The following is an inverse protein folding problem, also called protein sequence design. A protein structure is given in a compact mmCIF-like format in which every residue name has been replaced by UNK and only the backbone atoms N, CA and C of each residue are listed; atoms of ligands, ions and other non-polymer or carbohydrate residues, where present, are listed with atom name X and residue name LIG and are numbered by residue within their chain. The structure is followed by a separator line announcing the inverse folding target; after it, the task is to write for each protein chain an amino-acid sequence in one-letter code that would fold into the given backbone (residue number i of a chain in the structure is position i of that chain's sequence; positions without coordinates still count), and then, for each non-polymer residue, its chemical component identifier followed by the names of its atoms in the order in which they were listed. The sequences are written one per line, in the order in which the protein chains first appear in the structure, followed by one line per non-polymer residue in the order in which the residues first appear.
data_IF_718148010324
#
_entry.id   IF_718148010324
#
_cell.length_a   1.000
_cell.length_b   1.000
_cell.length_c   1.000
_cell.angle_alpha   90.00
_cell.angle_beta   90.00
_cell.angle_gamma   90.00
#
_symmetry.space_group_name_H-M   'P 1'
#
loop_
_entity.id
_entity.type
_entity.pdbx_description
1 polymer ?
#
# COMPACT_ATOMS: atom_id res chain seq x y z
N UNK A 1 10.49 57.68 -27.69
CA UNK A 1 10.62 57.64 -26.09
C UNK A 1 10.76 56.07 -25.34
N UNK A 2 11.65 55.58 -25.18
CA UNK A 2 11.66 54.11 -24.37
C UNK A 2 11.42 54.50 -23.23
N UNK A 3 10.05 54.53 -22.44
CA UNK A 3 9.56 54.80 -20.73
C UNK A 3 9.44 52.81 -20.13
N UNK A 4 10.39 53.22 -19.16
CA UNK A 4 10.77 51.79 -18.17
C UNK A 4 9.20 51.99 -17.48
N UNK A 5 8.92 50.65 -17.61
CA UNK A 5 7.47 50.33 -16.48
C UNK A 5 8.39 49.20 -15.47
N UNK A 6 7.83 49.98 -14.24
CA UNK A 6 8.86 49.18 -13.24
C UNK A 6 7.09 48.60 -12.41
N UNK A 7 7.30 47.15 -12.04
CA UNK A 7 6.52 46.56 -11.38
C UNK A 7 6.57 46.11 -10.19
N UNK A 8 5.94 46.36 -8.45
CA UNK A 8 6.48 45.64 -7.69
C UNK A 8 6.16 44.24 -7.73
N UNK A 9 7.09 43.48 -7.37
CA UNK A 9 7.27 42.08 -7.20
C UNK A 9 6.27 41.49 -6.20
N UNK A 10 5.25 40.41 -6.28
CA UNK A 10 4.27 39.62 -5.88
C UNK A 10 3.27 39.75 -6.49
N UNK A 11 2.50 38.94 -6.40
CA UNK A 11 0.54 38.89 -6.62
C UNK A 11 0.04 39.24 -5.42
N UNK A 12 -0.40 40.37 -5.85
CA UNK A 12 -1.70 41.13 -4.90
C UNK A 12 -2.99 40.95 -5.05
N UNK A 13 -4.10 39.65 -4.45
CA UNK A 13 -5.16 39.41 -4.95
C UNK A 13 -5.94 40.14 -3.79
N UNK A 14 -5.25 41.37 -2.94
CA UNK A 14 -6.36 41.99 -2.14
C UNK A 14 -7.01 42.96 -3.06
N UNK A 15 -6.64 43.65 -3.54
CA UNK A 15 -7.05 44.40 -3.98
C UNK A 15 -7.96 44.35 -5.55
N UNK A 16 -8.78 45.25 -6.25
CA UNK A 16 -9.24 44.61 -7.26
C UNK A 16 -8.18 45.19 -8.56
N UNK A 17 -8.63 44.22 -9.71
CA UNK A 17 -7.68 44.71 -11.14
C UNK A 17 -7.20 46.14 -11.20
N UNK A 18 -8.20 47.45 -11.18
CA UNK A 18 -8.13 48.03 -11.42
C UNK A 18 -7.08 49.36 -10.21
N UNK A 19 -7.11 48.89 -8.94
CA UNK A 19 -6.63 48.96 -7.67
C UNK A 19 -4.99 48.44 -7.73
N UNK A 20 -4.66 47.73 -8.48
CA UNK A 20 -3.78 47.08 -8.56
C UNK A 20 -2.53 47.53 -9.58
N UNK A 21 -2.85 48.72 -9.77
CA UNK A 21 -1.93 49.45 -10.86
C UNK A 21 -0.13 49.43 -10.06
N UNK A 22 0.20 49.13 -10.90
CA UNK A 22 1.73 48.99 -11.16
C UNK A 22 2.28 47.67 -10.18
N UNK A 23 1.33 46.67 -10.16
CA UNK A 23 1.52 45.29 -9.50
C UNK A 23 1.19 44.55 -10.67
N UNK A 24 1.39 43.03 -10.11
CA UNK A 24 0.83 42.05 -10.38
C UNK A 24 -0.41 41.63 -9.92
N UNK A 25 -1.60 41.42 -10.35
CA UNK A 25 -3.03 40.97 -9.99
C UNK A 25 -3.16 39.39 -9.90
N UNK A 26 -2.45 38.78 -10.83
CA UNK A 26 -2.55 37.45 -11.18
C UNK A 26 -1.47 37.22 -12.13
N UNK A 27 -1.41 35.72 -11.82
CA UNK A 27 -0.36 34.80 -12.34
C UNK A 27 0.39 33.47 -12.15
N UNK A 28 0.17 32.47 -13.04
CA UNK A 28 0.11 31.10 -12.79
C UNK A 28 1.88 30.68 -13.54
N UNK A 29 2.30 30.15 -13.03
CA UNK A 29 3.87 29.33 -13.16
C UNK A 29 4.85 30.71 -13.21
N UNK A 30 4.09 31.35 -12.25
CA UNK A 30 5.71 32.13 -11.86
C UNK A 30 6.42 32.49 -10.71
N UNK A 31 7.40 32.50 -10.28
CA UNK A 31 8.17 33.34 -9.29
C UNK A 31 8.69 34.91 -9.19
N UNK A 32 8.88 35.55 -8.50
CA UNK A 32 9.69 36.84 -8.61
C UNK A 32 10.67 36.15 -7.97
N UNK A 33 12.13 36.96 -8.56
CA UNK A 33 13.46 36.76 -8.73
C UNK A 33 14.12 37.93 -9.04
N UNK A 34 14.80 38.55 -7.86
CA UNK A 34 15.45 39.53 -8.24
C UNK A 34 14.56 40.90 -8.19
N UNK A 35 13.37 40.90 -8.03
CA UNK A 35 12.28 42.09 -8.35
C UNK A 35 11.27 42.03 -9.88
N UNK A 36 11.75 40.51 -10.48
CA UNK A 36 11.71 40.44 -11.92
C UNK A 36 10.86 39.36 -11.98
N UNK A 37 9.60 38.68 -12.66
CA UNK A 37 8.60 37.91 -12.52
C UNK A 37 9.56 36.57 -13.40
N UNK A 38 10.07 35.51 -12.78
CA UNK A 38 10.12 34.75 -13.81
C UNK A 38 9.74 33.20 -13.82
N UNK A 39 9.40 32.96 -15.25
CA UNK A 39 8.99 31.65 -15.26
C UNK A 39 9.29 30.52 -14.36
N UNK A 40 8.54 29.55 -13.71
CA UNK A 40 9.05 28.00 -13.25
C UNK A 40 9.60 27.56 -14.11
N UNK A 41 10.62 27.11 -13.57
CA UNK A 41 10.75 25.87 -14.33
C UNK A 41 9.63 24.58 -14.70
N UNK A 42 9.56 23.31 -15.54
CA UNK A 42 8.85 21.60 -15.16
C UNK A 42 8.73 21.25 -14.16
N UNK A 43 8.17 20.96 -13.66
CA UNK A 43 8.67 19.38 -12.48
C UNK A 43 9.56 18.64 -13.15
N UNK A 44 10.42 17.70 -12.79
CA UNK A 44 11.00 16.80 -12.85
C UNK A 44 10.96 15.91 -12.16
N UNK A 45 10.96 14.13 -12.32
CA UNK A 45 10.64 13.29 -11.60
C UNK A 45 11.81 13.28 -10.64
N UNK A 46 12.14 12.83 -9.25
CA UNK A 46 12.81 12.88 -8.49
C UNK A 46 13.19 11.42 -8.09
N UNK A 47 14.04 11.03 -9.16
CA UNK A 47 14.61 8.99 -8.98
C UNK A 47 13.95 8.79 -10.31
N UNK A 48 14.26 7.55 -10.64
CA UNK A 48 13.50 6.89 -11.69
C UNK A 48 12.68 6.17 -11.49
N UNK A 49 12.66 5.48 -10.37
CA UNK A 49 11.69 4.42 -9.95
C UNK A 49 10.25 4.71 -9.41
N UNK A 50 9.70 3.93 -9.62
CA UNK A 50 8.34 4.54 -9.05
C UNK A 50 7.91 3.76 -7.82
N UNK A 51 7.18 4.56 -6.57
CA UNK A 51 6.62 4.62 -5.84
C UNK A 51 5.71 3.28 -5.64
N UNK A 52 5.96 2.06 -4.68
CA UNK A 52 4.37 1.49 -4.68
C UNK A 52 3.61 1.79 -3.86
N UNK A 53 2.55 2.37 -4.59
CA UNK A 53 1.13 2.65 -3.67
C UNK A 53 1.12 4.51 -4.06
N UNK A 54 0.49 4.70 -3.45
CA UNK A 54 0.40 6.42 -3.53
C UNK A 54 0.87 7.11 -2.03
N UNK A 55 1.85 7.82 -2.21
CA UNK A 55 2.44 8.74 -0.98
C UNK A 55 1.48 9.66 -0.30
N UNK A 56 1.14 9.48 0.75
CA UNK A 56 0.27 9.85 1.74
C UNK A 56 1.19 10.94 2.79
N UNK A 57 1.82 10.63 3.22
CA UNK A 57 3.14 11.31 3.75
C UNK A 57 4.36 11.53 3.71
N UNK A 58 5.25 12.68 3.71
CA UNK A 58 6.69 12.92 3.76
C UNK A 58 6.71 13.78 4.87
N UNK A 59 8.12 13.07 5.45
CA UNK A 59 8.94 13.08 6.56
C UNK A 59 10.34 13.41 6.20
N UNK A 60 11.24 14.81 6.58
CA UNK A 60 12.55 15.05 6.39
C UNK A 60 13.16 15.37 8.32
N UNK A 61 14.77 14.75 7.66
CA UNK A 61 15.42 14.62 8.45
C UNK A 61 16.63 14.45 8.30
N UNK A 62 17.63 15.45 9.03
CA UNK A 62 19.19 15.58 8.54
C UNK A 62 19.86 14.49 10.16
N UNK A 63 20.68 13.83 9.95
CA UNK A 63 21.30 13.20 11.03
C UNK A 63 22.25 13.58 11.26
N UNK A 64 23.11 13.62 12.36
CA UNK A 64 24.10 13.49 12.88
C UNK A 64 25.49 13.93 12.36
N UNK A 65 25.60 13.52 10.91
CA UNK A 65 26.73 13.38 10.30
C UNK A 65 26.35 14.92 9.06
N UNK A 66 24.61 15.31 9.19
CA UNK A 66 24.13 16.53 8.35
C UNK A 66 24.00 15.71 6.93
N UNK A 67 23.91 14.36 6.73
CA UNK A 67 23.43 13.71 5.91
C UNK A 67 21.52 13.92 5.35
N UNK A 68 20.68 13.95 4.70
CA UNK A 68 19.45 14.58 4.54
C UNK A 68 18.54 13.39 4.25
N UNK A 69 17.92 13.16 4.93
CA UNK A 69 16.56 11.96 4.56
C UNK A 69 15.48 12.85 4.32
N UNK A 70 14.54 11.70 4.05
CA UNK A 70 13.35 12.14 3.36
C UNK A 70 12.41 10.35 3.61
N UNK A 71 11.61 10.46 5.05
CA UNK A 71 10.46 9.55 4.57
C UNK A 71 9.60 9.51 4.29
N UNK A 72 9.24 8.18 3.06
CA UNK A 72 7.76 8.35 2.22
C UNK A 72 6.86 7.61 2.46
N UNK A 73 5.77 7.75 3.21
CA UNK A 73 4.86 6.80 3.68
C UNK A 73 3.61 6.95 2.84
N UNK A 74 3.83 5.52 2.11
CA UNK A 74 2.86 5.42 0.97
C UNK A 74 1.54 4.54 1.73
N UNK A 75 -0.15 4.31 1.02
CA UNK A 75 -0.59 3.62 1.55
C UNK A 75 -0.22 2.00 2.13
N UNK A 76 0.93 1.40 1.02
CA UNK A 76 1.61 0.38 0.88
C UNK A 76 2.69 -0.15 1.37
N UNK A 77 3.43 1.13 1.05
CA UNK A 77 4.86 0.48 1.69
C UNK A 77 6.04 1.86 2.26
N UNK A 78 6.48 2.06 2.67
CA UNK A 78 7.48 2.37 3.65
C UNK A 78 8.94 2.82 3.21
N UNK A 79 9.26 4.03 2.48
CA UNK A 79 10.10 4.21 2.13
C UNK A 79 11.11 5.41 2.62
N UNK A 80 12.57 5.55 2.79
CA UNK A 80 13.51 6.19 2.57
C UNK A 80 14.12 7.02 1.70
N UNK A 81 14.13 8.15 1.01
CA UNK A 81 14.50 9.14 0.14
C UNK A 81 16.24 9.04 0.74
N UNK A 82 17.22 9.07 -0.10
CA UNK A 82 18.49 9.76 0.29
C UNK A 82 19.44 9.52 -0.79
N UNK A 83 20.12 10.33 -1.21
CA UNK A 83 21.32 10.44 -2.29
C UNK A 83 21.05 10.22 -3.22
N UNK A 84 19.46 10.42 -3.66
CA UNK A 84 19.22 10.35 -5.00
C UNK A 84 18.25 9.07 -5.23
N UNK A 85 17.98 7.99 -4.39
CA UNK A 85 17.53 6.92 -4.34
C UNK A 85 16.28 7.14 -3.37
N UNK A 86 15.37 6.09 -3.67
CA UNK A 86 14.53 5.37 -2.99
C UNK A 86 15.18 3.83 -2.44
N UNK A 87 15.15 4.04 -0.56
CA UNK A 87 15.07 2.26 0.08
C UNK A 87 14.10 1.86 0.90
N UNK A 88 13.81 0.62 0.11
CA UNK A 88 12.53 0.13 1.09
C UNK A 88 13.23 0.27 2.68
N UNK A 89 12.26 0.59 3.19
CA UNK A 89 12.61 0.47 4.68
C UNK A 89 11.23 0.15 5.76
N UNK A 90 10.20 -0.63 4.66
CA UNK A 90 9.26 -1.23 5.26
C UNK A 90 9.41 -2.27 5.90
N UNK A 91 9.13 -2.99 7.33
CA UNK A 91 9.40 -4.35 7.61
C UNK A 91 9.09 -5.45 7.12
N UNK A 92 9.58 -6.73 7.10
CA UNK A 92 8.74 -8.25 6.42
C UNK A 92 8.54 -8.73 7.50
N UNK A 93 7.25 -9.02 6.95
CA UNK A 93 6.41 -10.33 8.70
C UNK A 93 7.00 -11.70 8.41
N UNK A 94 7.21 -11.85 7.31
CA UNK A 94 7.65 -13.30 6.62
C UNK A 94 8.55 -13.54 5.57
N UNK A 95 9.36 -14.18 6.17
CA UNK A 95 9.92 -15.30 4.72
C UNK A 95 9.59 -16.36 4.23
N UNK A 96 9.53 -16.75 3.26
CA UNK A 96 8.50 -18.09 2.94
C UNK A 96 9.15 -18.44 1.67
N UNK A 97 9.80 -19.68 1.53
CA UNK A 97 10.58 -20.05 0.91
C UNK A 97 10.25 -21.55 -0.11
N UNK A 98 10.02 -21.46 -0.93
CA UNK A 98 9.07 -22.78 -2.05
C UNK A 98 7.81 -22.49 -2.55
N UNK A 99 8.22 -20.86 -2.24
CA UNK A 99 6.83 -20.77 -3.53
C UNK A 99 6.13 -20.82 -5.01
N UNK A 100 5.38 -21.49 -5.39
CA UNK A 100 5.00 -22.14 -6.82
C UNK A 100 4.27 -20.46 -6.98
N UNK A 101 4.21 -21.09 -8.76
CA UNK A 101 3.36 -20.04 -9.65
C UNK A 101 2.20 -20.57 -10.47
N UNK A 102 0.48 -20.14 -10.62
CA UNK A 102 0.15 -20.91 -12.06
C UNK A 102 -0.62 -19.53 -12.57
N UNK A 103 -0.92 -19.91 -13.95
CA UNK A 103 -1.60 -18.56 -14.48
C UNK A 103 -2.19 -19.78 -15.31
N UNK A 104 -3.71 -18.74 -16.13
CA UNK A 104 -3.71 -19.11 -17.57
C UNK A 104 -4.01 -18.61 -18.44
N UNK A 105 -3.62 -19.62 -19.53
CA UNK A 105 -3.41 -18.71 -21.05
C UNK A 105 -4.23 -17.80 -21.11
N UNK A 106 -3.95 -16.56 -21.87
CA UNK A 106 -4.73 -15.17 -22.00
C UNK A 106 -5.28 -14.38 -20.66
N UNK A 107 -5.36 -15.03 -19.73
CA UNK A 107 -5.65 -14.26 -18.16
C UNK A 107 -4.00 -13.09 -17.76
N UNK A 108 -4.27 -12.41 -17.41
CA UNK A 108 -2.83 -11.43 -16.39
C UNK A 108 -2.91 -12.05 -15.16
N UNK A 109 -4.06 -12.70 -14.57
CA UNK A 109 -3.67 -12.94 -13.33
C UNK A 109 -2.94 -14.22 -13.08
N UNK A 110 -1.76 -14.07 -11.86
CA UNK A 110 -0.76 -15.44 -11.52
C UNK A 110 -1.52 -15.21 -10.32
N UNK A 111 -1.74 -16.69 -10.30
CA UNK A 111 -1.39 -17.62 -8.67
C UNK A 111 -0.38 -17.85 -7.78
N UNK A 112 -0.14 -17.45 -6.90
CA UNK A 112 1.17 -17.71 -5.97
C UNK A 112 1.14 -18.40 -4.94
N UNK A 113 1.49 -19.57 -4.44
CA UNK A 113 1.59 -20.64 -3.48
C UNK A 113 1.98 -20.66 -2.59
N UNK A 114 1.65 -20.63 -1.22
CA UNK A 114 2.78 -20.78 -0.50
C UNK A 114 2.83 -22.01 0.25
N UNK A 115 4.08 -22.22 0.54
CA UNK A 115 4.09 -23.90 1.51
C UNK A 115 3.34 -23.51 2.86
N UNK A 116 3.58 -22.43 3.48
CA UNK A 116 3.27 -22.48 4.58
C UNK A 116 1.94 -21.09 4.62
N UNK A 117 1.12 -21.10 6.33
CA UNK A 117 0.41 -19.70 6.10
C UNK A 117 1.54 -18.20 5.57
N UNK A 118 0.65 -17.88 5.24
CA UNK A 118 1.44 -16.40 4.25
C UNK A 118 0.89 -15.00 5.36
N UNK A 119 -0.40 -15.26 6.22
CA UNK A 119 -0.77 -14.36 6.92
C UNK A 119 -1.44 -13.00 5.95
N UNK A 120 -1.43 -13.03 4.83
CA UNK A 120 -1.63 -11.79 3.91
C UNK A 120 -3.25 -11.45 4.13
N UNK A 121 -3.29 -10.07 3.65
CA UNK A 121 -4.50 -9.59 2.93
C UNK A 121 -4.84 -8.91 1.83
N UNK A 122 -6.13 -8.97 1.50
CA UNK A 122 -6.12 -8.17 0.13
C UNK A 122 -5.57 -7.25 0.13
N UNK A 123 -4.27 -6.38 -1.06
CA UNK A 123 -3.53 -5.15 -0.85
C UNK A 123 -2.49 -4.98 -0.23
N UNK A 124 -2.18 -6.68 0.66
CA UNK A 124 -0.74 -6.05 0.96
C UNK A 124 -0.06 -6.81 -0.29
N UNK A 125 1.55 -6.51 0.26
CA UNK A 125 2.97 -6.71 -0.49
C UNK A 125 3.66 -7.69 -0.39
N UNK A 126 4.30 -8.37 -1.59
CA UNK A 126 4.82 -9.20 -1.50
C UNK A 126 6.24 -8.94 -2.32
N UNK A 127 7.37 -8.91 -2.20
CA UNK A 127 8.46 -9.19 -2.75
C UNK A 127 8.80 -10.58 -3.13
N UNK A 128 8.86 -10.93 -4.50
CA UNK A 128 9.46 -12.35 -4.60
C UNK A 128 11.22 -12.07 -4.76
N UNK A 129 11.61 -12.81 -4.85
CA UNK A 129 13.03 -13.22 -4.70
C UNK A 129 13.85 -14.75 -5.13
N UNK A 130 14.51 -14.74 -5.41
CA UNK A 130 15.14 -16.24 -5.67
C UNK A 130 14.31 -16.72 -6.83
N UNK A 131 13.58 -16.45 -7.65
CA UNK A 131 12.72 -17.20 -8.51
C UNK A 131 13.77 -17.87 -9.35
N UNK A 132 13.17 -19.48 -9.98
CA UNK A 132 13.58 -20.18 -10.65
C UNK A 132 12.90 -20.86 -11.22
N UNK A 133 12.93 -21.39 -12.46
CA UNK A 133 12.49 -22.56 -12.96
C UNK A 133 10.82 -22.13 -13.58
N UNK A 134 10.60 -21.11 -13.77
CA UNK A 134 9.34 -20.94 -14.26
C UNK A 134 9.41 -20.31 -16.08
N UNK A 135 8.72 -21.36 -16.52
CA UNK A 135 8.85 -21.82 -18.06
C UNK A 135 7.36 -21.34 -18.93
N UNK A 136 7.01 -20.40 -18.61
CA UNK A 136 5.47 -19.59 -19.16
C UNK A 136 6.09 -18.78 -20.35
N UNK A 137 4.73 -19.08 -21.22
CA UNK A 137 5.14 -18.41 -23.03
C UNK A 137 5.64 -17.02 -22.30
N UNK A 138 4.91 -16.13 -21.67
CA UNK A 138 4.88 -15.04 -21.24
C UNK A 138 5.54 -14.74 -19.78
N UNK A 139 5.32 -15.19 -18.82
CA UNK A 139 5.63 -15.49 -17.61
C UNK A 139 7.08 -16.28 -17.22
N UNK A 140 7.72 -15.54 -17.05
CA UNK A 140 9.19 -15.90 -16.38
C UNK A 140 9.91 -15.35 -15.55
N UNK A 141 11.14 -16.45 -15.22
CA UNK A 141 11.57 -15.60 -13.51
C UNK A 141 12.22 -14.14 -13.24
N UNK A 142 12.40 -13.76 -15.13
CA UNK A 142 12.48 -12.16 -14.82
C UNK A 142 11.14 -11.57 -14.75
N UNK A 143 10.02 -12.03 -14.57
CA UNK A 143 8.35 -11.51 -14.79
C UNK A 143 8.62 -11.56 -13.14
N UNK A 144 9.16 -11.70 -11.92
CA UNK A 144 8.88 -11.74 -10.98
C UNK A 144 10.65 -11.37 -10.29
N UNK A 145 11.66 -12.44 -9.84
CA UNK A 145 12.10 -11.63 -9.85
C UNK A 145 12.69 -10.36 -9.29
N UNK A 146 12.81 -10.22 -8.20
CA UNK A 146 12.52 -8.78 -7.30
C UNK A 146 11.77 -7.98 -7.90
N UNK A 147 10.40 -8.46 -8.07
CA UNK A 147 9.36 -7.85 -7.85
C UNK A 147 8.58 -7.52 -6.47
N UNK A 148 7.72 -6.55 -6.49
CA UNK A 148 7.03 -6.22 -6.06
C UNK A 148 5.45 -6.52 -6.44
N UNK A 149 4.44 -7.17 -5.88
CA UNK A 149 3.46 -7.50 -6.14
C UNK A 149 2.33 -7.08 -5.17
N UNK A 150 0.97 -6.57 -5.38
CA UNK A 150 -0.05 -6.70 -4.21
C UNK A 150 -0.69 -7.58 -4.57
N UNK A 151 -1.44 -8.69 -3.27
CA UNK A 151 -2.34 -9.01 -3.55
C UNK A 151 -3.43 -8.83 -3.93
N UNK A 152 -3.93 -9.32 -5.31
CA UNK A 152 -5.50 -8.60 -5.55
C UNK A 152 -6.81 -9.53 -4.68
N UNK A 153 -6.22 -10.60 -5.12
CA UNK A 153 -7.13 -11.25 -3.82
C UNK A 153 -6.50 -12.49 -2.47
N UNK A 154 -7.14 -13.11 -2.37
CA UNK A 154 -6.35 -13.84 -0.99
C UNK A 154 -7.19 -15.07 -0.82
N UNK A 155 -7.54 -16.34 -2.04
CA UNK A 155 -8.34 -17.67 -1.57
C UNK A 155 -8.10 -18.39 -1.07
N UNK A 156 -7.09 -18.20 -0.03
CA UNK A 156 -6.49 -19.12 1.30
C UNK A 156 -5.76 -18.65 1.81
N UNK A 157 -5.12 -19.52 2.90
CA UNK A 157 -3.80 -18.88 3.83
C UNK A 157 -2.95 -19.29 3.17
N UNK A 158 -2.31 -19.65 2.15
CA UNK A 158 -1.36 -20.68 1.74
C UNK A 158 -1.90 -19.51 -0.02
N UNK A 159 -2.73 -19.34 -0.79
CA UNK A 159 -2.59 -18.50 -1.50
C UNK A 159 -3.01 -17.38 -1.74
N UNK A 160 -2.13 -16.81 -2.59
CA UNK A 160 -3.05 -14.93 -3.22
C UNK A 160 -2.96 -15.26 -4.95
N UNK A 161 -3.71 -13.86 -5.48
CA UNK A 161 -3.77 -13.81 -6.61
C UNK A 161 -2.98 -12.37 -6.54
N UNK A 162 -1.97 -12.23 -8.06
CA UNK A 162 -1.73 -10.86 -8.47
C UNK A 162 -1.80 -10.73 -9.30
N UNK A 163 -2.05 -9.49 -10.59
CA UNK A 163 -2.25 -9.03 -11.68
C UNK A 163 -1.47 -8.66 -12.30
N UNK A 164 -0.56 -9.35 -13.41
CA UNK A 164 0.61 -9.11 -14.31
C UNK A 164 -0.09 -7.67 -15.56
N UNK A 165 0.89 -6.91 -16.14
CA UNK A 165 0.51 -5.97 -16.75
C UNK A 165 0.52 -6.55 -18.12
N UNK A 166 0.16 -7.61 -18.31
CA UNK A 166 0.51 -8.35 -19.38
C UNK A 166 -0.59 -9.70 -19.36
N UNK A 167 -1.01 -10.45 -20.68
CA UNK A 167 -1.63 -11.36 -20.35
C UNK A 167 -0.62 -12.73 -20.45
N UNK A 168 -0.58 -13.92 -20.05
CA UNK A 168 -0.29 -15.12 -20.38
C UNK A 168 -0.89 -15.21 -21.70
N UNK A 169 0.38 -15.76 -22.71
CA UNK A 169 0.15 -16.23 -24.37
C UNK A 169 0.42 -17.19 -24.80
N UNK A 170 -0.38 -18.09 -24.53
CA UNK A 170 0.71 -19.60 -24.66
C UNK A 170 0.37 -20.47 -23.50
N UNK A 171 1.87 -21.01 -23.21
CA UNK A 171 1.93 -21.64 -22.40
C UNK A 171 1.75 -21.71 -20.80
N UNK A 172 0.62 -21.77 -20.05
CA UNK A 172 0.39 -20.89 -18.80
C UNK A 172 1.18 -21.56 -17.76
N UNK A 173 1.62 -20.89 -16.68
CA UNK A 173 2.33 -21.98 -15.49
C UNK A 173 1.57 -22.59 -14.57
N UNK A 174 1.65 -24.02 -14.46
CA UNK A 174 1.27 -24.92 -13.82
C UNK A 174 1.67 -25.77 -12.42
N UNK A 175 1.91 -24.49 -11.96
CA UNK A 175 2.39 -24.79 -9.94
C UNK A 175 3.83 -25.20 -10.20
N UNK A 176 4.47 -24.00 -11.35
CA UNK A 176 6.18 -24.18 -11.47
C UNK A 176 6.99 -23.29 -10.56
N UNK A 177 8.32 -23.78 -10.83
CA UNK A 177 9.18 -23.10 -10.25
C UNK A 177 8.97 -23.04 -8.70
N UNK A 178 9.86 -21.90 -8.11
CA UNK A 178 10.52 -22.27 -7.05
C UNK A 178 10.95 -20.38 -6.59
N UNK A 179 10.22 -20.00 -5.62
CA UNK A 179 10.54 -18.19 -5.33
C UNK A 179 10.82 -18.51 -3.71
N UNK A 180 11.50 -17.42 -3.38
CA UNK A 180 11.40 -16.71 -1.67
C UNK A 180 10.20 -15.57 -1.45
N UNK A 181 9.18 -15.93 -1.01
CA UNK A 181 8.06 -14.48 -0.74
C UNK A 181 8.52 -14.01 0.22
N UNK A 182 8.82 -12.69 0.54
CA UNK A 182 9.11 -11.92 1.44
C UNK A 182 7.94 -10.90 1.79
N UNK A 183 7.00 -11.85 2.78
CA UNK A 183 6.01 -10.84 2.95
C UNK A 183 6.33 -9.63 3.94
N UNK A 184 5.55 -8.34 3.65
CA UNK A 184 5.66 -6.87 4.17
C UNK A 184 4.18 -7.08 4.77
N UNK A 185 4.81 -6.53 6.31
CA UNK A 185 3.85 -6.23 7.34
C UNK A 185 2.75 -5.27 6.76
N UNK A 186 1.35 -5.75 6.94
CA UNK A 186 0.28 -4.70 6.89
C UNK A 186 0.00 -3.09 6.95
N UNK A 187 -0.07 -2.33 6.32
CA UNK A 187 -0.14 -0.91 5.99
C UNK A 187 -1.52 -0.79 6.58
N UNK A 188 -1.90 -0.61 7.84
CA UNK A 188 -3.21 -0.14 8.02
C UNK A 188 -3.49 -0.83 9.52
N UNK A 189 -4.89 -0.82 10.18
CA UNK A 189 -5.07 -1.84 10.94
C UNK A 189 -5.27 -2.87 10.34
N UNK A 190 -4.57 -3.99 10.96
CA UNK A 190 -4.64 -5.18 10.85
C UNK A 190 -6.48 -5.65 10.68
N UNK A 191 -6.54 -6.01 10.08
CA UNK A 191 -8.55 -6.81 10.24
C UNK A 191 -9.08 -7.25 11.57
N UNK A 192 -8.46 -6.57 12.42
CA UNK A 192 -8.73 -7.50 13.95
C UNK A 192 -9.92 -8.34 14.27
N UNK A 193 -10.18 -9.34 14.02
CA UNK A 193 -11.33 -10.36 14.15
C UNK A 193 -11.64 -9.82 15.55
N UNK A 194 -13.17 -8.83 15.54
CA UNK A 194 -13.57 -8.21 16.57
C UNK A 194 -13.52 -7.12 17.23
N UNK A 195 -12.98 -6.29 16.24
CA UNK A 195 -12.60 -4.62 16.49
C UNK A 195 -13.56 -3.84 15.76
N UNK A 196 -14.46 -3.34 17.19
CA UNK A 196 -15.27 -2.00 16.55
C UNK A 196 -14.17 -0.57 16.73
N UNK A 197 -14.24 -0.27 15.24
CA UNK A 197 -13.52 1.30 15.53
C UNK A 197 -12.87 1.79 14.60
N UNK A 198 -12.36 3.02 14.13
CA UNK A 198 -11.37 3.73 13.23
C UNK A 198 -10.95 2.50 12.71
N UNK A 199 -10.84 2.36 11.29
CA UNK A 199 -9.72 1.39 10.20
C UNK A 199 -9.88 -0.14 11.08
N UNK A 200 -11.02 -0.36 11.52
CA UNK A 200 -11.31 -2.09 11.80
C UNK A 200 -12.34 -2.31 10.92
N UNK A 201 -12.06 -2.65 9.79
CA UNK A 201 -13.17 -3.32 8.74
C UNK A 201 -13.53 -2.26 7.61
N UNK A 202 -14.95 -1.98 7.07
CA UNK A 202 -15.37 -1.12 6.60
C UNK A 202 -15.84 0.03 8.00
N UNK A 203 -16.42 1.30 7.06
CA UNK A 203 -16.46 2.45 8.26
C UNK A 203 -17.47 2.33 8.86
N UNK A 204 -17.11 2.63 10.32
CA UNK A 204 -18.15 1.59 11.19
C UNK A 204 -18.21 0.70 11.82
N UNK A 205 -16.91 -0.41 11.61
CA UNK A 205 -16.68 -1.93 12.11
C UNK A 205 -18.09 -2.70 12.38
N UNK A 206 -18.09 -3.01 10.51
CA UNK A 206 -18.65 -4.34 10.21
C UNK A 206 -17.84 -5.74 10.32
N UNK A 207 -18.94 -6.51 10.55
CA UNK A 207 -18.56 -7.82 11.31
C UNK A 207 -17.55 -8.64 10.37
N UNK A 208 -17.16 -8.19 8.98
CA UNK A 208 -16.67 -9.42 8.34
C UNK A 208 -15.33 -9.73 9.22
N UNK A 209 -15.53 -11.13 9.50
CA UNK A 209 -14.56 -12.03 10.13
C UNK A 209 -14.67 -11.64 11.70
N UNK A 210 -16.06 -11.61 12.55
CA UNK A 210 -16.48 -12.12 13.76
C UNK A 210 -16.82 -13.16 13.58
N UNK A 211 -16.45 -14.28 14.58
CA UNK A 211 -16.55 -15.32 14.66
C UNK A 211 -18.18 -15.02 15.52
N UNK A 212 -19.39 -15.61 14.69
CA UNK A 212 -20.76 -15.89 15.20
C UNK A 212 -20.96 -17.11 15.31
N UNK A 213 -21.67 -17.69 16.55
CA UNK A 213 -22.95 -18.36 16.87
C UNK A 213 -23.78 -18.35 17.54
N UNK A 214 -24.75 -19.38 17.82
CA UNK A 214 -26.05 -19.30 18.87
C UNK A 214 -25.47 -19.87 20.04
N UNK A 215 -26.41 -19.62 21.05
CA UNK A 215 -26.00 -19.80 22.33
C UNK A 215 -26.62 -21.27 22.28
N UNK A 216 -26.38 -22.52 22.74
CA UNK A 216 -26.80 -23.63 22.34
C UNK A 216 -28.02 -24.09 23.55
N UNK A 217 -27.38 -23.01 24.61
CA UNK A 217 -28.54 -23.28 25.68
C UNK A 217 -29.11 -21.75 26.66
N UNK A 218 -29.76 -21.31 26.65
CA UNK A 218 -30.05 -20.08 26.96
C UNK A 218 -29.81 -19.74 28.71
N UNK A 219 -29.42 -18.37 28.64
CA UNK A 219 -29.19 -17.84 29.82
C UNK A 219 -30.05 -17.31 30.66
N UNK A 220 -30.30 -18.50 31.48
CA UNK A 220 -31.54 -18.25 32.48
C UNK A 220 -31.19 -17.60 33.70
N UNK A 221 -30.41 -17.09 34.08
CA UNK A 221 -29.86 -16.54 35.46
C UNK A 221 -28.25 -15.43 35.04
N UNK A 222 -28.57 -14.74 35.76
CA UNK A 222 -27.18 -13.53 36.08
C UNK A 222 -26.07 -14.38 36.74
N UNK A 223 -26.35 -15.83 37.30
CA UNK A 223 -25.11 -16.56 38.20
C UNK A 223 -24.47 -17.03 37.13
N UNK A 224 -24.82 -17.46 36.09
CA UNK A 224 -24.38 -18.20 35.24
C UNK A 224 -22.77 -17.77 34.85
N UNK A 225 -21.84 -18.71 35.04
CA UNK A 225 -20.15 -18.47 34.99
C UNK A 225 -19.95 -19.02 33.50
N UNK A 226 -20.71 -20.17 33.26
CA UNK A 226 -20.66 -20.89 31.69
C UNK A 226 -21.61 -20.26 30.87
N UNK A 227 -20.84 -20.07 29.59
CA UNK A 227 -21.35 -19.46 28.29
C UNK A 227 -21.32 -20.88 27.21
N UNK A 228 -22.26 -21.70 26.98
CA UNK A 228 -22.81 -23.30 25.92
C UNK A 228 -23.23 -22.24 24.64
N UNK A 229 -21.90 -22.14 23.81
CA UNK A 229 -22.08 -22.27 22.29
C UNK A 229 -22.27 -23.30 21.61
N UNK A 230 -22.96 -23.26 20.51
CA UNK A 230 -23.24 -23.50 19.48
C UNK A 230 -22.32 -24.62 19.02
N UNK A 231 -21.07 -23.84 18.31
CA UNK A 231 -19.68 -23.83 17.95
C UNK A 231 -18.80 -22.84 18.65
N UNK A 232 -17.44 -23.55 18.73
CA UNK A 232 -16.83 -22.72 19.88
C UNK A 232 -15.89 -22.87 18.28
N UNK A 233 -15.31 -23.53 17.55
CA UNK A 233 -14.63 -23.75 16.29
C UNK A 233 -13.91 -22.81 15.99
N UNK A 234 -14.63 -21.42 15.56
CA UNK A 234 -13.90 -20.10 15.12
C UNK A 234 -13.83 -19.02 15.94
N UNK A 235 -13.51 -19.31 17.45
CA UNK A 235 -13.18 -18.43 18.31
C UNK A 235 -12.09 -19.13 18.98
N UNK A 236 -11.04 -17.74 19.12
CA UNK A 236 -9.79 -18.00 20.06
C UNK A 236 -9.86 -18.76 21.07
N UNK A 237 -9.47 -19.20 21.59
CA UNK A 237 -8.72 -19.88 23.07
C UNK A 237 -9.08 -18.51 23.98
N UNK A 238 -8.69 -17.47 23.71
CA UNK A 238 -9.06 -16.43 24.84
C UNK A 238 -9.85 -15.33 24.11
N UNK A 239 -10.41 -14.40 24.79
CA UNK A 239 -10.74 -12.98 23.96
C UNK A 239 -12.10 -12.43 24.99
N UNK A 240 -12.75 -11.48 24.06
CA UNK A 240 -13.96 -10.73 24.64
C UNK A 240 -14.89 -11.29 23.50
N UNK A 241 -16.42 -11.62 24.22
CA UNK A 241 -17.34 -12.13 23.78
C UNK A 241 -18.69 -11.09 23.62
N UNK A 242 -19.21 -10.87 22.86
CA UNK A 242 -21.01 -9.83 23.16
C UNK A 242 -21.62 -10.52 22.53
N UNK A 243 -22.60 -10.90 23.74
CA UNK A 243 -24.09 -11.13 23.55
C UNK A 243 -24.97 -10.62 23.34
N UNK A 244 -25.92 -10.62 22.34
CA UNK A 244 -27.22 -9.70 22.18
C UNK A 244 -26.76 -9.13 20.64
N UNK A 245 -28.33 -8.90 19.87
CA UNK A 245 -28.02 -8.53 18.53
C UNK A 245 -27.77 -7.19 18.73
#
# INVERSE_FOLDING_TARGET
MLQKLGFAPGINKQVTETGAEGQWFDGDNVRFRYGSPEKIGGWDQLGEDKLTGAARALHHWDNNAGVKYAAIGTNRILYAYSAGEYHDIHPISKTITGCTFSSASGQPTVTITFPSVHGMQENDIVLMDAVSGLSGSTFNDASFEDKKFMATSVPSSTTITVTMATNESGTPLSNSGSATGKVYYHVGPSQQLGGFGWGTANFGGTASGIATTTLATAITDIVNTTIVLTSSTAFPASGEIRIGT
#
